data_IF_200992546054
#
_entry.id   IF_200992546054
#
_cell.length_a   1.000
_cell.length_b   1.000
_cell.length_c   1.000
_cell.angle_alpha   90.00
_cell.angle_beta   90.00
_cell.angle_gamma   90.00
#
_symmetry.space_group_name_H-M   'P 1'
#
loop_
_entity.id
_entity.type
_entity.pdbx_description
1 polymer ?
#
# COMPACT_ATOMS: atom_id res chain seq x y z
N UNK A 1 6.53 8.97 9.76
CA UNK A 1 5.12 10.47 9.74
C UNK A 1 4.04 9.51 9.88
N UNK A 2 3.51 9.08 8.74
CA UNK A 2 1.94 8.51 9.45
C UNK A 2 2.10 7.24 10.33
N UNK A 3 2.80 6.56 10.29
CA UNK A 3 3.20 5.03 10.89
C UNK A 3 2.55 6.16 12.27
N UNK A 4 3.71 7.05 12.93
CA UNK A 4 3.52 7.89 14.17
C UNK A 4 2.05 7.71 14.39
N UNK A 5 1.59 9.06 13.63
CA UNK A 5 0.23 9.47 14.01
C UNK A 5 -0.65 7.99 13.63
N UNK A 6 -1.03 7.42 12.75
CA UNK A 6 -1.74 5.64 12.81
C UNK A 6 -1.49 5.19 14.37
N UNK A 7 -0.09 5.19 15.16
CA UNK A 7 0.07 4.55 16.56
C UNK A 7 -0.31 5.40 17.54
N UNK A 8 -0.56 6.92 17.22
CA UNK A 8 -1.08 7.62 18.14
C UNK A 8 -3.00 7.76 18.28
N UNK A 9 -3.17 7.23 16.97
CA UNK A 9 -4.83 7.05 16.81
C UNK A 9 -5.20 5.58 17.55
N UNK A 10 -4.38 4.69 17.65
CA UNK A 10 -4.27 3.30 17.75
C UNK A 10 -4.30 3.43 19.81
N UNK A 11 -3.13 3.92 19.82
CA UNK A 11 -2.77 3.72 21.22
C UNK A 11 -4.00 4.27 22.30
N UNK A 12 -5.64 5.04 22.60
CA UNK A 12 -6.25 5.22 22.98
C UNK A 12 -7.05 3.82 23.15
N UNK A 13 -7.06 2.80 22.09
CA UNK A 13 -7.76 1.75 22.11
C UNK A 13 -7.25 0.09 22.63
N UNK A 14 -5.90 0.88 23.32
CA UNK A 14 -5.53 -0.08 24.98
C UNK A 14 -4.07 -0.90 23.86
N UNK A 15 -3.59 -1.69 24.86
CA UNK A 15 -1.91 -2.20 24.25
C UNK A 15 -1.93 -3.15 23.43
N UNK A 16 -3.00 -4.05 23.73
CA UNK A 16 -3.50 -4.76 22.67
C UNK A 16 -3.67 -4.48 21.19
N UNK A 17 -4.41 -3.55 20.70
CA UNK A 17 -4.57 -2.91 19.64
C UNK A 17 -3.15 -2.43 19.31
N UNK A 18 -2.55 -1.78 20.43
CA UNK A 18 -0.95 -1.07 19.68
C UNK A 18 -0.02 -2.22 19.45
N UNK A 19 -0.41 -3.53 20.03
CA UNK A 19 0.52 -4.46 19.87
C UNK A 19 -0.34 -5.29 18.11
N UNK A 20 -1.19 -5.40 18.40
CA UNK A 20 -1.93 -6.05 16.94
C UNK A 20 -1.33 -5.01 15.90
N UNK A 21 -1.55 -3.84 16.32
CA UNK A 21 -1.00 -3.00 14.84
C UNK A 21 0.70 -3.68 14.96
N UNK A 22 0.89 -3.25 15.92
CA UNK A 22 2.58 -3.47 15.41
C UNK A 22 3.19 -4.42 14.96
N UNK A 23 2.55 -6.12 15.09
CA UNK A 23 2.81 -7.19 14.87
C UNK A 23 2.00 -6.98 13.54
N UNK A 24 1.16 -6.77 12.48
CA UNK A 24 0.34 -6.41 11.53
C UNK A 24 1.75 -5.95 10.27
N UNK A 25 2.11 -4.53 10.97
CA UNK A 25 2.91 -3.89 9.79
C UNK A 25 4.26 -4.40 10.03
N UNK A 26 4.85 -5.31 10.85
CA UNK A 26 5.90 -5.86 10.85
C UNK A 26 5.23 -7.36 9.69
N UNK A 27 4.30 -8.08 9.60
CA UNK A 27 4.25 -8.80 9.05
C UNK A 27 3.81 -8.25 7.01
N UNK A 28 3.04 -7.20 7.28
CA UNK A 28 3.21 -6.23 6.07
C UNK A 28 4.55 -5.92 5.24
N UNK A 29 5.77 -5.94 5.89
CA UNK A 29 6.83 -5.27 5.92
C UNK A 29 7.58 -6.67 5.18
N UNK A 30 7.55 -7.38 5.32
CA UNK A 30 7.75 -8.69 4.65
C UNK A 30 7.55 -9.29 3.40
N UNK A 31 5.94 -9.11 2.95
CA UNK A 31 5.17 -8.57 2.19
C UNK A 31 5.44 -7.96 0.99
N UNK A 32 6.27 -6.70 1.64
CA UNK A 32 6.40 -5.51 0.72
C UNK A 32 7.90 -5.43 0.00
N UNK A 33 8.84 -6.30 0.81
CA UNK A 33 10.30 -6.34 0.51
C UNK A 33 10.15 -6.71 -1.22
N UNK A 34 9.43 -7.95 -1.55
CA UNK A 34 9.66 -8.33 -3.38
C UNK A 34 9.16 -7.28 -4.21
N UNK A 35 8.21 -6.33 -3.53
CA UNK A 35 7.90 -5.29 -3.92
C UNK A 35 8.68 -3.85 -4.23
N UNK A 36 9.29 -3.50 -3.32
CA UNK A 36 10.11 -2.78 -3.14
C UNK A 36 11.33 -3.15 -4.14
N UNK A 37 11.80 -4.41 -4.29
CA UNK A 37 12.69 -4.86 -5.29
C UNK A 37 11.87 -4.67 -6.11
N UNK A 38 11.13 -5.10 -6.75
CA UNK A 38 10.53 -5.37 -8.14
C UNK A 38 10.28 -3.68 -8.60
N UNK A 39 9.77 -2.56 -7.21
CA UNK A 39 9.63 -0.86 -8.13
C UNK A 39 10.72 -0.79 -8.11
N UNK A 40 12.20 -0.96 -7.53
CA UNK A 40 13.15 -0.83 -8.00
C UNK A 40 13.57 -0.83 -9.16
N UNK A 41 13.60 -2.10 -9.41
CA UNK A 41 14.28 -2.88 -11.10
C UNK A 41 13.27 -1.89 -11.85
N UNK A 42 11.89 -1.51 -11.55
CA UNK A 42 10.96 -0.88 -13.07
C UNK A 42 11.90 0.78 -12.85
N UNK A 43 12.32 1.21 -11.82
CA UNK A 43 12.42 2.70 -11.99
C UNK A 43 13.51 2.82 -12.54
N UNK A 44 14.39 1.36 -12.68
CA UNK A 44 16.14 1.89 -13.38
C UNK A 44 15.09 0.97 -14.98
N UNK A 45 14.30 0.55 -15.42
CA UNK A 45 14.40 -0.04 -16.51
C UNK A 45 13.01 1.34 -16.96
N UNK A 46 12.41 2.04 -16.50
CA UNK A 46 11.89 3.31 -17.17
C UNK A 46 12.84 4.48 -17.47
N UNK A 47 13.65 4.28 -16.39
CA UNK A 47 15.20 5.33 -16.62
C UNK A 47 15.70 5.16 -18.45
N UNK A 48 16.00 3.58 -18.22
CA UNK A 48 17.39 3.14 -19.66
C UNK A 48 16.13 3.49 -20.68
N UNK A 49 14.90 3.06 -20.99
CA UNK A 49 13.74 3.26 -22.17
C UNK A 49 13.04 4.53 -22.44
N UNK A 50 13.46 5.58 -21.19
CA UNK A 50 13.25 6.72 -21.66
C UNK A 50 15.05 7.63 -22.02
N UNK A 51 15.58 7.03 -21.65
CA UNK A 51 17.13 7.53 -22.36
C UNK A 51 17.30 6.88 -23.73
N UNK A 52 16.68 5.87 -23.84
CA UNK A 52 16.73 5.16 -25.53
C UNK A 52 15.74 5.59 -26.27
N UNK A 53 14.69 6.64 -26.07
CA UNK A 53 13.37 7.08 -26.83
C UNK A 53 12.56 6.30 -26.67
N UNK A 54 12.75 4.65 -26.30
CA UNK A 54 11.62 3.76 -26.79
C UNK A 54 10.29 3.95 -25.63
N UNK A 55 9.37 4.79 -25.88
CA UNK A 55 8.15 5.10 -24.78
C UNK A 55 7.38 4.14 -24.74
N UNK A 56 6.86 3.17 -25.73
CA UNK A 56 6.29 2.42 -26.26
C UNK A 56 6.69 0.93 -25.39
N UNK A 57 8.01 0.77 -25.04
CA UNK A 57 8.33 -0.42 -24.24
C UNK A 57 7.98 0.09 -22.37
N UNK A 58 8.48 1.28 -22.23
CA UNK A 58 7.22 1.70 -20.73
C UNK A 58 6.41 1.23 -20.29
N UNK A 59 5.63 1.31 -21.20
CA UNK A 59 4.00 0.82 -21.35
C UNK A 59 4.37 -0.88 -21.09
N UNK A 60 4.79 -1.60 -21.89
CA UNK A 60 4.79 -3.24 -21.84
C UNK A 60 5.63 -3.64 -20.50
N UNK A 61 6.60 -2.91 -20.25
CA UNK A 61 6.79 -3.38 -18.87
C UNK A 61 6.70 -3.31 -17.64
N UNK A 62 5.13 -1.83 -17.77
CA UNK A 62 4.73 -1.53 -16.44
C UNK A 62 3.39 -2.80 -16.77
N UNK A 63 2.83 -3.05 -17.78
CA UNK A 63 1.62 -4.05 -17.32
C UNK A 63 2.47 -4.96 -17.04
N UNK A 64 3.63 -5.80 -17.56
CA UNK A 64 4.01 -6.92 -17.28
C UNK A 64 4.72 -7.04 -15.56
N UNK A 65 5.24 -5.93 -15.36
CA UNK A 65 5.31 -5.64 -13.61
C UNK A 65 3.93 -5.64 -12.76
N UNK A 66 3.07 -4.55 -13.38
CA UNK A 66 1.26 -4.72 -12.58
C UNK A 66 1.27 -6.39 -12.21
N UNK A 67 0.93 -7.03 -13.72
CA UNK A 67 0.71 -8.13 -13.46
C UNK A 67 1.49 -9.26 -12.64
N UNK A 68 2.72 -8.99 -12.55
CA UNK A 68 3.34 -9.84 -11.66
C UNK A 68 3.07 -9.84 -10.42
N UNK A 69 3.07 -8.23 -9.73
CA UNK A 69 3.08 -7.65 -8.68
C UNK A 69 1.54 -8.13 -8.15
N UNK A 70 0.63 -8.02 -9.06
CA UNK A 70 -0.96 -7.61 -8.81
C UNK A 70 -0.77 -9.66 -8.36
N UNK A 71 -0.91 -10.74 -9.18
CA UNK A 71 -1.07 -11.96 -8.99
C UNK A 71 0.17 -12.33 -7.84
N UNK A 72 0.89 -11.68 -6.95
CA UNK A 72 2.22 -12.13 -6.02
C UNK A 72 1.09 -11.48 -4.74
N UNK A 73 0.33 -10.07 -4.77
CA UNK A 73 -0.20 -9.93 -3.88
C UNK A 73 -1.75 -10.18 -3.71
N UNK A 74 -2.09 -11.24 -4.83
CA UNK A 74 -3.36 -12.09 -4.92
C UNK A 74 -2.89 -13.09 -3.95
N UNK A 75 -1.81 -14.43 -4.23
CA UNK A 75 -1.73 -15.03 -3.30
C UNK A 75 -1.47 -14.55 -1.79
N UNK A 76 -0.78 -13.77 -1.77
CA UNK A 76 -0.83 -12.94 -0.44
C UNK A 76 -1.95 -12.67 0.37
N UNK A 77 -2.88 -11.83 -0.45
CA UNK A 77 -4.06 -11.35 0.04
C UNK A 77 -4.71 -13.37 0.80
N UNK A 78 -4.95 -14.08 -0.23
CA UNK A 78 -5.82 -15.30 -0.39
C UNK A 78 -5.09 -16.35 1.43
N UNK A 79 -3.55 -16.00 1.67
CA UNK A 79 -2.97 -16.39 2.48
C UNK A 79 -3.64 -15.56 3.82
N UNK A 80 -3.40 -14.13 3.91
CA UNK A 80 -3.45 -13.37 4.54
C UNK A 80 -4.97 -13.36 5.53
N UNK A 81 -5.95 -13.93 4.49
CA UNK A 81 -7.39 -13.79 4.60
C UNK A 81 -7.76 -15.35 5.48
N UNK A 82 -7.23 -16.48 4.73
CA UNK A 82 -7.35 -17.75 5.47
C UNK A 82 -7.04 -17.83 6.16
N UNK A 83 -5.80 -17.32 7.01
CA UNK A 83 -5.22 -17.72 8.10
C UNK A 83 -4.28 -16.70 8.85
N UNK A 84 -5.32 -15.88 9.24
CA UNK A 84 -4.73 -14.32 9.83
C UNK A 84 -4.32 -14.85 11.05
N UNK A 85 -5.49 -15.84 12.13
CA UNK A 85 -5.29 -16.03 13.43
C UNK A 85 -3.66 -17.12 13.45
N UNK A 86 -3.41 -17.90 12.55
CA UNK A 86 -1.92 -18.35 12.76
C UNK A 86 -0.67 -17.75 12.22
N UNK A 87 -0.90 -16.82 11.79
CA UNK A 87 0.38 -15.75 11.21
C UNK A 87 0.35 -14.84 12.49
N UNK A 88 -0.37 -14.12 13.17
CA UNK A 88 -0.24 -13.55 14.53
C UNK A 88 0.35 -14.26 15.90
N UNK A 89 -0.33 -15.89 15.74
CA UNK A 89 0.67 -16.76 17.29
C UNK A 89 1.50 -17.17 16.69
N UNK A 90 2.25 -16.69 15.54
CA UNK A 90 4.11 -16.96 15.65
C UNK A 90 4.26 -15.85 15.96
N UNK A 91 3.94 -14.87 16.46
CA UNK A 91 4.33 -13.20 17.44
C UNK A 91 4.07 -13.56 18.68
N UNK A 92 2.76 -13.95 19.20
CA UNK A 92 2.13 -13.80 20.22
C UNK A 92 1.35 -14.76 20.25
N UNK A 93 0.83 -15.24 22.00
CA UNK A 93 0.18 -15.89 22.26
C UNK A 93 -0.90 -15.40 22.90
N UNK A 94 -1.45 -14.01 23.15
CA UNK A 94 -2.28 -13.08 23.74
C UNK A 94 -3.69 -12.94 22.58
N UNK A 95 -5.01 -13.59 23.09
CA UNK A 95 -6.29 -14.16 22.19
C UNK A 95 -6.76 -12.55 21.99
N UNK A 96 -6.40 -11.49 22.57
CA UNK A 96 -6.96 -10.06 22.23
C UNK A 96 -6.48 -9.06 21.15
N UNK A 97 -4.89 -9.99 21.32
CA UNK A 97 -4.09 -9.53 20.23
C UNK A 97 -4.74 -10.12 18.68
N UNK A 98 -4.58 -11.23 18.90
CA UNK A 98 -5.01 -12.09 17.63
C UNK A 98 -6.08 -12.11 17.50
N UNK A 99 -7.01 -11.58 17.83
CA UNK A 99 -8.39 -11.34 17.33
C UNK A 99 -8.26 -10.36 16.80
N UNK A 100 -7.83 -8.75 16.97
CA UNK A 100 -7.60 -7.89 16.69
C UNK A 100 -6.94 -7.45 15.11
N UNK A 101 -5.61 -8.16 15.44
CA UNK A 101 -5.15 -8.72 14.61
C UNK A 101 -5.07 -9.61 13.16
N UNK A 102 -6.01 -9.98 14.04
CA UNK A 102 -7.24 -10.98 12.49
C UNK A 102 -8.24 -9.96 11.67
N UNK A 103 -8.41 -9.24 12.29
CA UNK A 103 -9.71 -8.13 11.54
C UNK A 103 -8.52 -7.13 11.11
N UNK A 104 -7.65 -6.62 11.30
CA UNK A 104 -6.67 -5.91 10.81
C UNK A 104 -6.16 -6.70 9.05
N UNK A 105 -5.65 -8.08 9.63
CA UNK A 105 -4.99 -8.55 8.22
C UNK A 105 -6.52 -8.76 7.33
N UNK A 106 -7.43 -9.54 7.62
CA UNK A 106 -8.51 -9.75 6.82
C UNK A 106 -9.09 -8.62 5.80
N UNK A 107 -9.41 -7.67 6.63
CA UNK A 107 -9.98 -6.20 5.83
C UNK A 107 -8.53 -5.52 4.76
N UNK A 108 -7.34 -5.87 5.79
CA UNK A 108 -6.52 -4.82 4.49
C UNK A 108 -6.13 -6.07 3.73
N UNK A 109 -6.21 -7.55 3.57
CA UNK A 109 -6.02 -8.64 2.96
C UNK A 109 -7.06 -7.98 1.29
N UNK A 110 -7.72 -7.61 1.55
CA UNK A 110 -9.06 -7.20 0.20
C UNK A 110 -8.56 -6.27 -0.72
N UNK A 111 -7.68 -5.59 0.04
CA UNK A 111 -7.01 -4.68 -1.03
C UNK A 111 -5.81 -4.41 -1.27
N UNK A 112 -4.82 -5.65 -0.68
CA UNK A 112 -3.36 -5.65 -1.80
C UNK A 112 -3.54 -6.22 -2.74
N UNK A 113 -4.43 -6.14 -3.28
CA UNK A 113 -3.80 -6.28 -4.94
C UNK A 113 -4.33 -5.03 -5.60
N UNK A 114 -4.74 -4.18 -4.67
CA UNK A 114 -4.62 -3.09 -5.59
C UNK A 114 -3.55 -2.20 -5.28
N UNK A 115 -2.79 -3.10 -4.34
CA UNK A 115 -1.78 -1.83 -3.82
C UNK A 115 -0.75 -1.53 -4.94
N UNK A 116 -0.29 -2.87 -5.82
CA UNK A 116 0.47 -2.76 -6.82
C UNK A 116 0.59 -1.26 -7.68
N UNK A 117 -1.18 -0.80 -8.03
CA UNK A 117 -0.85 0.59 -8.78
C UNK A 117 -0.39 1.26 -8.61
N UNK A 118 -0.88 1.60 -7.13
CA UNK A 118 0.09 2.81 -6.69
C UNK A 118 1.21 2.88 -6.62
N UNK A 119 2.19 1.93 -6.41
CA UNK A 119 3.17 1.92 -6.12
C UNK A 119 4.31 1.99 -7.64
N UNK A 120 3.98 1.05 -8.48
CA UNK A 120 4.66 0.99 -9.44
C UNK A 120 4.23 2.16 -10.44
N UNK A 121 2.94 3.18 -10.53
CA UNK A 121 3.11 4.40 -10.68
C UNK A 121 3.79 5.28 -10.19
N UNK A 122 4.13 4.98 -8.94
CA UNK A 122 5.11 6.17 -8.18
C UNK A 122 7.16 5.78 -8.30
N UNK A 123 6.90 5.13 -8.72
CA UNK A 123 8.38 4.30 -9.14
C UNK A 123 8.00 4.36 -10.58
N UNK A 124 7.56 4.72 -11.36
CA UNK A 124 7.55 5.02 -12.95
C UNK A 124 7.62 6.15 -13.24
N UNK A 125 6.89 7.24 -12.37
CA UNK A 125 7.55 9.08 -12.47
C UNK A 125 8.59 8.87 -11.66
N UNK A 126 9.30 8.15 -10.90
CA UNK A 126 10.99 8.43 -10.76
C UNK A 126 11.65 7.57 -11.54
N UNK A 127 11.48 6.70 -12.37
CA UNK A 127 12.30 6.46 -13.61
C UNK A 127 12.04 7.49 -14.71
N UNK A 128 10.88 8.35 -14.23
CA UNK A 128 10.80 9.63 -15.88
C UNK A 128 11.65 10.74 -15.14
N UNK A 129 12.42 10.64 -13.96
CA UNK A 129 12.76 11.93 -13.18
C UNK A 129 12.29 12.96 -12.62
N UNK A 130 10.91 12.09 -12.34
CA UNK A 130 9.59 13.09 -12.08
C UNK A 130 9.33 12.58 -11.03
N UNK A 131 9.88 13.36 -9.38
CA UNK A 131 10.02 13.04 -8.17
C UNK A 131 8.83 13.46 -7.35
N UNK A 132 8.67 14.48 -7.92
CA UNK A 132 6.96 15.24 -7.39
C UNK A 132 5.42 14.26 -7.22
N UNK A 133 5.25 13.95 -8.49
CA UNK A 133 4.28 13.00 -8.48
C UNK A 133 4.59 11.61 -7.34
N UNK A 134 5.33 11.68 -7.68
CA UNK A 134 5.72 10.04 -6.25
C UNK A 134 5.24 10.55 -4.82
N UNK A 135 6.05 11.61 -4.76
CA UNK A 135 5.53 12.44 -3.33
C UNK A 135 4.20 12.72 -3.29
N UNK A 136 3.47 13.23 -3.79
CA UNK A 136 1.86 13.50 -4.40
C UNK A 136 1.28 12.22 -4.00
N UNK A 137 1.53 11.28 -4.03
CA UNK A 137 1.14 9.99 -4.84
C UNK A 137 1.22 9.19 -2.93
N UNK A 138 2.23 9.56 -2.31
CA UNK A 138 2.75 9.44 -0.93
C UNK A 138 1.74 10.28 0.12
N UNK A 139 1.84 10.82 -0.20
CA UNK A 139 0.93 12.24 0.93
C UNK A 139 -0.50 11.74 0.47
N UNK A 140 -0.90 12.04 -0.58
CA UNK A 140 -2.22 11.18 -0.85
C UNK A 140 -2.44 9.98 -0.31
N UNK A 141 -1.82 9.16 -0.64
CA UNK A 141 -2.31 7.96 0.37
C UNK A 141 -2.25 7.87 2.04
N UNK A 142 -1.44 8.27 2.37
CA UNK A 142 -1.43 8.46 3.99
C UNK A 142 -1.66 9.55 4.71
N UNK A 143 -1.32 10.85 4.04
CA UNK A 143 -1.41 12.17 4.44
C UNK A 143 -2.80 12.53 4.59
N UNK A 144 -3.28 12.56 3.09
CA UNK A 144 -4.60 13.05 3.00
C UNK A 144 -6.01 12.60 3.40
N UNK A 145 -5.60 10.73 2.89
CA UNK A 145 -6.73 10.02 3.24
C UNK A 145 -6.46 9.31 4.23
N UNK A 146 -5.98 8.38 4.68
CA UNK A 146 -5.50 7.48 5.72
C UNK A 146 -5.36 8.55 7.13
N UNK A 147 -5.24 9.25 7.03
CA UNK A 147 -4.93 9.99 8.96
C UNK A 147 -5.88 10.54 8.72
N UNK A 148 -6.47 11.76 8.41
CA UNK A 148 -7.92 12.37 8.40
C UNK A 148 -9.07 11.15 8.46
N UNK A 149 -9.32 10.36 7.35
CA UNK A 149 -10.68 9.61 7.65
C UNK A 149 -10.50 8.97 9.19
N UNK A 150 -8.97 8.34 9.40
CA UNK A 150 -8.86 7.50 10.75
C UNK A 150 -9.60 8.35 11.71
N UNK A 151 -8.65 9.53 11.73
CA UNK A 151 -9.24 10.84 12.92
C UNK A 151 -10.76 11.11 12.78
N UNK A 152 -11.47 10.99 11.55
CA UNK A 152 -12.87 11.20 11.90
C UNK A 152 -13.69 9.48 12.12
N UNK A 153 -13.38 9.26 11.98
CA UNK A 153 -14.47 7.98 12.44
C UNK A 153 -13.70 7.69 13.75
N UNK A 154 -12.63 7.43 14.21
CA UNK A 154 -12.15 6.82 15.79
C UNK A 154 -12.68 8.10 16.86
N UNK A 155 -12.50 9.28 16.52
CA UNK A 155 -12.14 10.63 17.31
C UNK A 155 -13.57 11.13 16.99
N UNK A 156 -13.89 11.69 16.29
CA UNK A 156 -15.52 12.73 16.30
C UNK A 156 -16.61 11.56 16.08
N UNK A 157 -16.23 10.54 15.39
CA UNK A 157 -17.66 9.88 15.46
C UNK A 157 -17.58 8.33 16.92
N UNK A 158 -16.44 8.96 17.79
CA UNK A 158 -16.11 7.42 18.76
C UNK A 158 -16.00 6.32 18.53
N UNK A 159 -15.82 5.65 17.07
CA UNK A 159 -15.95 4.67 16.50
C UNK A 159 -14.81 3.34 16.57
N UNK A 160 -15.30 1.90 16.68
CA UNK A 160 -14.39 1.21 16.99
C UNK A 160 -12.93 0.90 16.35
N UNK A 161 -11.79 0.46 16.33
CA UNK A 161 -10.29 0.46 16.00
C UNK A 161 -10.14 -0.15 14.50
N UNK A 162 -11.65 -0.72 14.44
CA UNK A 162 -11.63 -1.20 12.41
C UNK A 162 -11.50 0.09 11.76
N UNK A 163 -12.50 1.17 11.95
CA UNK A 163 -12.45 2.06 11.70
C UNK A 163 -10.85 2.49 10.82
N UNK A 164 -9.49 2.74 11.80
CA UNK A 164 -8.15 3.19 11.18
C UNK A 164 -7.75 1.93 10.29
N UNK A 165 -7.99 0.80 10.35
CA UNK A 165 -7.70 -0.55 9.42
C UNK A 165 -8.81 0.06 8.13
N UNK A 166 -9.72 0.34 7.96
CA UNK A 166 -10.41 0.53 7.01
C UNK A 166 -9.88 2.12 6.36
N UNK A 167 -9.49 2.78 7.27
CA UNK A 167 -8.97 4.47 6.47
C UNK A 167 -7.47 4.34 6.02
N UNK A 168 -7.11 3.33 6.82
CA UNK A 168 -5.57 2.41 5.48
C UNK A 168 -5.82 1.97 4.28
N UNK A 169 -6.12 1.59 4.09
CA UNK A 169 -7.02 0.39 3.31
C UNK A 169 -7.91 1.32 2.06
N UNK A 170 -8.74 2.68 2.85
CA UNK A 170 -9.08 3.34 1.91
C UNK A 170 -8.43 4.08 1.02
N UNK A 171 -7.07 4.77 1.77
CA UNK A 171 -5.97 5.30 1.59
C UNK A 171 -5.35 4.76 0.52
N UNK A 172 -4.99 3.96 0.72
CA UNK A 172 -4.54 2.49 -0.68
C UNK A 172 -4.97 2.63 -1.73
N UNK A 173 -6.50 2.68 -1.63
CA UNK A 173 -7.15 2.22 -2.70
C UNK A 173 -6.90 3.78 -3.87
N UNK A 174 -7.16 4.86 -2.88
CA UNK A 174 -7.77 6.23 -3.50
C UNK A 174 -6.19 6.46 -4.20
N UNK A 175 -5.15 6.37 -3.57
CA UNK A 175 -3.48 6.55 -4.15
C UNK A 175 -3.57 5.46 -5.74
N UNK A 176 -4.26 4.29 -5.25
CA UNK A 176 -4.00 3.02 -6.31
C UNK A 176 -4.42 4.12 -7.79
N UNK A 177 -5.51 4.00 -7.29
CA UNK A 177 -6.73 4.59 -8.59
C UNK A 177 -6.30 6.05 -9.37
N UNK A 178 -5.71 6.42 -7.88
CA UNK A 178 -5.49 8.53 -8.75
C UNK A 178 -3.67 7.60 -9.27
N UNK A 179 -2.90 7.14 -8.50
CA UNK A 179 -1.67 6.69 -9.24
C UNK A 179 -1.63 6.21 -10.72
N UNK A 180 -2.70 5.32 -10.88
CA UNK A 180 -2.84 4.19 -11.86
C UNK A 180 -3.13 5.58 -12.96
N UNK A 181 -4.30 6.30 -13.34
CA UNK A 181 -4.90 7.24 -13.87
C UNK A 181 -3.89 8.17 -14.26
N UNK A 182 -3.66 8.29 -13.55
CA UNK A 182 -1.90 10.05 -13.58
C UNK A 182 -0.58 9.32 -14.27
N UNK A 183 -0.49 8.17 -13.89
CA UNK A 183 0.65 7.94 -14.63
C UNK A 183 -0.23 7.24 -16.06
N UNK A 184 -0.78 6.92 -16.24
CA UNK A 184 -1.34 6.45 -17.79
C UNK A 184 -1.80 7.65 -18.89
N UNK A 185 -2.36 8.59 -17.70
CA UNK A 185 -2.02 10.01 -18.94
C UNK A 185 -0.15 10.65 -19.12
N UNK A 186 0.26 10.55 -18.56
CA UNK A 186 1.46 10.19 -18.44
C UNK A 186 2.56 9.83 -19.36
N UNK A 187 2.27 8.53 -19.72
CA UNK A 187 3.03 7.66 -20.52
C UNK A 187 2.16 7.84 -22.35
N UNK A 188 1.00 8.33 -22.22
CA UNK A 188 0.14 8.75 -23.54
C UNK A 188 1.09 9.78 -23.77
N UNK A 189 1.06 10.89 -22.98
CA UNK A 189 1.91 12.34 -23.35
C UNK A 189 3.29 12.09 -23.81
N UNK A 190 4.14 10.86 -23.40
CA UNK A 190 5.18 10.87 -24.02
C UNK A 190 5.17 10.13 -25.73
N UNK A 191 4.38 9.48 -25.77
CA UNK A 191 4.09 8.68 -27.36
C UNK A 191 3.33 9.67 -27.89
N UNK A 192 3.04 10.54 -27.75
CA UNK A 192 2.32 11.92 -28.79
C UNK A 192 3.01 13.57 -28.20
N UNK A 193 4.20 13.48 -28.50
CA UNK A 193 5.24 14.30 -28.33
C UNK A 193 4.36 15.52 -28.86
#
# INVERSE_FOLDING_TARGET
LSLFFLNDLVAPFGQNALAAFGIGFRVESVVFLPMIGLSGAFVSAVGYFKGSRQFEKIHMIHRHALKLLISFMMVCSIVFFMSPELIYSIFTNEGGVISLGRDYLRILALFYPILPLSLLSAAGFQGLGKGYPSLILALVRSGCVSVPTAYYFTVVRGGPVYYVWVAIALGDVFSAIFGHIWFKIEQRKLENP
#
